data_IF_133289901893
#
_entry.id   IF_133289901893
#
_cell.length_a   1.000
_cell.length_b   1.000
_cell.length_c   1.000
_cell.angle_alpha   90.00
_cell.angle_beta   90.00
_cell.angle_gamma   90.00
#
_symmetry.space_group_name_H-M   'P 1'
#
loop_
_entity.id
_entity.type
_entity.pdbx_description
1 polymer ?
#
# COMPACT_ATOMS: atom_id res chain seq x y z
N UNK A 1 40.23 -74.40 26.51
CA UNK A 1 40.20 -73.41 27.26
C UNK A 1 40.18 -72.26 26.58
N UNK A 2 39.96 -71.54 25.55
CA UNK A 2 39.60 -70.11 24.97
C UNK A 2 38.32 -69.81 24.24
N UNK A 3 38.34 -68.35 24.57
CA UNK A 3 36.99 -67.52 24.45
C UNK A 3 37.72 -65.78 24.72
N UNK A 4 37.75 -64.83 24.19
CA UNK A 4 36.90 -64.68 23.27
C UNK A 4 37.54 -63.79 21.61
N UNK A 5 37.22 -63.81 20.52
CA UNK A 5 35.94 -62.21 20.72
C UNK A 5 35.39 -62.56 18.80
N UNK A 6 33.51 -62.33 19.04
CA UNK A 6 33.01 -62.05 17.97
C UNK A 6 33.23 -60.46 17.32
N UNK A 7 33.42 -60.63 16.11
CA UNK A 7 33.35 -58.73 15.46
C UNK A 7 32.91 -59.62 14.13
N UNK A 8 31.29 -58.47 14.22
CA UNK A 8 30.32 -59.25 12.53
C UNK A 8 30.95 -58.04 11.56
N UNK A 9 31.18 -59.60 10.75
CA UNK A 9 30.33 -59.04 8.83
C UNK A 9 30.57 -57.32 8.36
N UNK A 10 30.87 -57.46 6.88
CA UNK A 10 31.26 -55.94 6.47
C UNK A 10 29.72 -55.84 5.70
N UNK A 11 29.19 -54.39 5.25
CA UNK A 11 28.80 -54.21 4.56
C UNK A 11 29.07 -53.32 3.35
N UNK A 12 28.01 -53.61 2.09
CA UNK A 12 29.21 -53.48 0.95
C UNK A 12 28.96 -51.96 0.26
N UNK A 13 29.67 -51.23 0.09
CA UNK A 13 29.76 -49.62 -0.48
C UNK A 13 29.20 -49.66 -2.14
N UNK A 14 28.51 -49.20 -2.25
CA UNK A 14 27.75 -48.55 -3.50
C UNK A 14 28.00 -47.27 -4.35
N UNK A 15 28.54 -47.53 -4.91
CA UNK A 15 29.01 -46.42 -5.70
C UNK A 15 28.66 -45.78 -6.74
N UNK A 16 27.31 -44.62 -6.58
CA UNK A 16 26.73 -44.09 -7.47
C UNK A 16 27.10 -43.01 -8.30
N UNK A 17 27.24 -43.18 -9.90
CA UNK A 17 27.35 -42.67 -10.93
C UNK A 17 27.00 -40.83 -11.09
N UNK A 18 28.45 -40.24 -11.19
CA UNK A 18 27.54 -39.05 -11.25
C UNK A 18 26.95 -38.17 -12.00
N UNK A 19 25.88 -37.65 -11.92
CA UNK A 19 25.00 -36.84 -12.60
C UNK A 19 25.74 -35.57 -13.32
N UNK A 20 26.19 -35.72 -15.00
CA UNK A 20 26.15 -34.46 -15.45
C UNK A 20 25.50 -33.25 -15.09
N UNK A 21 25.92 -32.43 -14.71
CA UNK A 21 24.85 -30.29 -15.21
C UNK A 21 24.67 -30.12 -15.61
N UNK A 22 23.71 -30.59 -16.76
CA UNK A 22 22.94 -29.47 -17.56
C UNK A 22 22.54 -28.58 -16.81
N UNK A 23 23.60 -27.43 -17.31
CA UNK A 23 23.23 -25.80 -17.64
C UNK A 23 21.59 -25.64 -18.19
N UNK A 24 20.85 -24.83 -17.24
CA UNK A 24 19.44 -23.94 -17.81
C UNK A 24 19.78 -22.99 -18.85
N UNK A 25 19.54 -23.25 -20.26
CA UNK A 25 19.50 -22.94 -21.35
C UNK A 25 18.85 -21.66 -21.15
N UNK A 26 19.38 -20.14 -21.40
CA UNK A 26 18.20 -18.97 -21.41
C UNK A 26 17.25 -19.33 -22.17
N UNK A 27 16.47 -19.51 -21.28
CA UNK A 27 14.44 -19.38 -21.99
C UNK A 27 14.71 -17.66 -22.05
N UNK A 28 14.40 -17.54 -23.35
CA UNK A 28 14.35 -16.46 -23.97
C UNK A 28 13.02 -15.97 -23.55
N UNK A 29 13.61 -15.21 -22.45
CA UNK A 29 12.69 -14.08 -22.16
C UNK A 29 11.83 -12.79 -22.98
N UNK A 30 10.89 -13.35 -22.95
CA UNK A 30 9.90 -12.98 -23.34
C UNK A 30 9.39 -11.31 -22.81
N UNK A 31 10.20 -10.37 -23.16
CA UNK A 31 9.71 -8.99 -22.25
C UNK A 31 8.65 -8.69 -22.50
N UNK A 32 8.08 -9.31 -21.24
CA UNK A 32 6.98 -8.99 -21.09
C UNK A 32 6.43 -7.21 -20.89
N UNK A 33 5.31 -6.93 -21.31
CA UNK A 33 5.49 -5.69 -22.14
C UNK A 33 4.59 -5.41 -20.83
N UNK A 34 4.87 -4.50 -20.32
CA UNK A 34 4.30 -3.83 -18.94
C UNK A 34 3.00 -3.04 -19.55
N UNK A 35 1.91 -3.49 -18.45
CA UNK A 35 0.57 -2.39 -18.90
C UNK A 35 0.52 -0.63 -19.10
N UNK A 36 -0.36 -0.33 -20.05
CA UNK A 36 0.07 0.88 -20.03
C UNK A 36 -0.60 1.73 -19.21
N UNK A 37 0.35 2.30 -17.49
CA UNK A 37 -0.56 2.81 -16.97
C UNK A 37 -1.33 3.77 -16.75
N UNK A 38 -0.89 4.37 -17.73
CA UNK A 38 -1.45 6.25 -18.02
C UNK A 38 -2.66 6.08 -18.94
N UNK A 39 -3.11 4.94 -19.99
CA UNK A 39 -4.16 4.41 -20.55
C UNK A 39 -4.92 3.44 -19.72
N UNK A 40 -4.44 3.11 -18.33
CA UNK A 40 -5.27 2.26 -17.49
C UNK A 40 -6.27 3.54 -16.85
N UNK A 41 -5.15 4.67 -16.52
CA UNK A 41 -5.99 5.44 -15.52
C UNK A 41 -6.80 6.22 -15.85
N UNK A 42 -6.99 7.08 -17.28
CA UNK A 42 -7.51 7.30 -18.18
C UNK A 42 -8.84 6.74 -18.13
N UNK A 43 -8.77 5.38 -18.23
CA UNK A 43 -10.28 4.09 -18.50
C UNK A 43 -11.01 3.92 -17.06
N UNK A 44 -10.05 4.24 -16.46
CA UNK A 44 -10.86 4.63 -14.86
C UNK A 44 -11.49 5.29 -14.70
N UNK A 45 -10.63 6.74 -15.20
CA UNK A 45 -11.43 7.76 -14.99
C UNK A 45 -12.80 8.11 -15.70
N UNK A 46 -12.64 7.83 -17.02
CA UNK A 46 -13.85 7.58 -17.89
C UNK A 46 -15.35 6.87 -17.10
N UNK A 47 -14.68 5.47 -16.44
CA UNK A 47 -15.94 4.32 -15.67
C UNK A 47 -16.25 5.45 -14.51
N UNK A 48 -15.54 6.57 -13.91
CA UNK A 48 -15.75 7.07 -12.69
C UNK A 48 -17.23 7.85 -13.29
N UNK A 49 -16.40 8.75 -14.28
CA UNK A 49 -17.72 9.70 -15.28
C UNK A 49 -19.21 8.96 -15.11
N UNK A 50 -19.13 7.99 -16.14
CA UNK A 50 -20.27 7.19 -16.07
C UNK A 50 -21.03 6.23 -14.80
N UNK A 51 -20.32 5.88 -13.49
CA UNK A 51 -20.78 5.16 -12.43
C UNK A 51 -21.66 6.42 -12.01
N UNK A 52 -20.82 7.36 -11.96
CA UNK A 52 -21.40 8.65 -11.12
C UNK A 52 -22.85 8.86 -11.77
N UNK A 53 -22.97 9.50 -13.06
CA UNK A 53 -24.11 9.21 -14.05
C UNK A 53 -24.87 8.44 -13.22
N UNK A 54 -24.57 7.51 -12.72
CA UNK A 54 -25.63 6.42 -12.88
C UNK A 54 -25.82 6.12 -10.90
N UNK A 55 -25.62 7.35 -10.27
CA UNK A 55 -25.62 7.14 -8.51
C UNK A 55 -26.91 6.89 -8.05
N UNK A 56 -28.14 6.95 -8.80
CA UNK A 56 -29.24 6.89 -8.44
C UNK A 56 -29.34 5.29 -8.16
N UNK A 57 -30.22 4.97 -7.01
CA UNK A 57 -30.40 3.81 -6.06
C UNK A 57 -31.20 2.16 -6.86
N UNK A 58 -31.88 2.46 -8.08
CA UNK A 58 -32.66 1.71 -8.84
C UNK A 58 -31.54 1.62 -9.95
N UNK A 59 -30.40 1.94 -10.11
CA UNK A 59 -29.50 1.31 -11.44
C UNK A 59 -28.87 0.30 -11.22
N UNK A 60 -28.85 -0.75 -10.03
CA UNK A 60 -27.69 -2.06 -9.66
C UNK A 60 -27.49 -2.63 -10.74
N UNK A 61 -28.49 -2.83 -11.55
CA UNK A 61 -28.49 -3.95 -12.87
C UNK A 61 -27.34 -3.31 -14.11
N UNK A 62 -27.82 -1.99 -14.55
CA UNK A 62 -27.08 -1.19 -15.32
C UNK A 62 -25.81 -0.91 -15.01
N UNK A 63 -25.21 -0.62 -13.56
CA UNK A 63 -23.79 -0.30 -12.93
C UNK A 63 -22.96 -1.51 -13.25
N UNK A 64 -23.60 -2.78 -12.99
CA UNK A 64 -23.09 -4.53 -13.25
C UNK A 64 -22.67 -4.21 -14.91
N UNK A 65 -24.15 -4.18 -15.83
CA UNK A 65 -23.43 -4.33 -17.03
C UNK A 65 -22.25 -3.54 -17.48
N UNK A 66 -22.21 -2.05 -17.11
CA UNK A 66 -21.30 -1.02 -17.21
C UNK A 66 -20.06 -1.21 -16.81
N UNK A 67 -20.13 -2.11 -15.30
CA UNK A 67 -18.62 -2.81 -15.04
C UNK A 67 -17.94 -4.06 -15.85
N UNK A 68 -19.13 -4.64 -15.85
CA UNK A 68 -18.40 -5.78 -17.08
C UNK A 68 -17.93 -5.44 -18.16
N UNK A 69 -18.98 -4.54 -19.04
CA UNK A 69 -18.08 -3.71 -20.18
C UNK A 69 -16.99 -3.14 -20.06
N UNK A 70 -16.70 -2.42 -19.00
CA UNK A 70 -15.45 -1.36 -18.86
C UNK A 70 -14.11 -2.23 -18.74
N UNK A 71 -14.76 -3.57 -18.15
CA UNK A 71 -13.65 -4.12 -17.35
C UNK A 71 -13.15 -5.29 -18.36
N UNK A 72 -13.40 -5.28 -19.55
CA UNK A 72 -12.92 -5.78 -21.01
C UNK A 72 -12.59 -5.14 -21.38
N UNK A 73 -12.12 -3.85 -21.63
CA UNK A 73 -11.45 -2.75 -22.26
C UNK A 73 -9.81 -3.07 -22.33
N UNK A 74 -9.25 -2.91 -23.29
CA UNK A 74 -7.78 -3.69 -23.19
C UNK A 74 -6.77 -2.88 -21.71
N UNK A 75 -6.71 -1.60 -21.96
CA UNK A 75 -6.23 -0.91 -21.02
C UNK A 75 -6.43 -1.54 -19.55
N UNK A 76 -7.82 -1.48 -19.55
CA UNK A 76 -8.28 -2.37 -17.68
C UNK A 76 -8.00 -3.70 -17.58
N UNK A 77 -8.02 -4.59 -18.67
CA UNK A 77 -8.14 -6.00 -19.05
C UNK A 77 -6.77 -6.16 -18.72
N UNK A 78 -5.56 -5.37 -19.01
CA UNK A 78 -4.06 -5.63 -19.12
C UNK A 78 -3.93 -5.35 -17.31
N UNK A 79 -3.78 -4.54 -16.98
CA UNK A 79 -3.55 -4.40 -15.64
C UNK A 79 -4.51 -5.35 -14.43
N UNK A 80 -5.55 -5.52 -14.56
CA UNK A 80 -6.51 -6.62 -14.02
C UNK A 80 -5.76 -8.47 -13.55
N UNK A 81 -5.38 -8.38 -15.38
CA UNK A 81 -5.28 -9.74 -15.44
C UNK A 81 -3.62 -9.83 -14.71
N UNK A 82 -2.50 -8.67 -15.11
CA UNK A 82 -1.35 -8.73 -14.25
C UNK A 82 -1.18 -8.97 -13.21
N UNK A 83 -2.06 -8.52 -12.23
CA UNK A 83 -2.59 -8.24 -10.51
C UNK A 83 -2.77 -9.94 -10.46
N UNK A 84 -2.36 -10.16 -8.82
CA UNK A 84 -2.72 -11.66 -8.13
C UNK A 84 -4.04 -12.28 -8.30
N UNK A 85 -5.04 -11.37 -8.60
CA UNK A 85 -6.64 -11.56 -8.40
C UNK A 85 -6.77 -12.52 -9.93
N UNK A 86 -6.22 -11.69 -11.30
CA UNK A 86 -6.73 -11.68 -12.20
C UNK A 86 -7.64 -11.28 -12.47
N UNK A 87 -8.25 -10.98 -14.04
CA UNK A 87 -9.78 -10.17 -14.32
C UNK A 87 -11.26 -10.57 -13.54
N UNK A 88 -10.86 -12.00 -13.44
CA UNK A 88 -12.45 -12.64 -12.99
C UNK A 88 -12.54 -12.38 -11.55
N UNK A 89 -11.21 -12.91 -10.90
CA UNK A 89 -11.41 -12.37 -9.24
C UNK A 89 -11.29 -11.07 -8.86
N UNK A 90 -10.40 -9.95 -9.60
CA UNK A 90 -11.05 -8.60 -9.39
C UNK A 90 -11.97 -8.26 -9.78
N UNK A 91 -13.20 -8.69 -10.90
CA UNK A 91 -14.30 -8.19 -10.73
C UNK A 91 -15.69 -8.77 -9.99
N UNK A 92 -15.30 -10.15 -9.42
CA UNK A 92 -15.77 -10.69 -8.56
C UNK A 92 -15.91 -10.05 -7.22
N UNK A 93 -14.83 -9.52 -7.17
CA UNK A 93 -14.14 -8.60 -5.67
C UNK A 93 -15.25 -7.34 -5.25
N UNK A 94 -14.79 -6.59 -6.94
CA UNK A 94 -15.44 -5.56 -6.97
C UNK A 94 -16.59 -5.17 -6.92
N UNK A 95 -17.45 -6.31 -7.55
CA UNK A 95 -19.05 -6.46 -7.38
C UNK A 95 -19.29 -6.92 -5.91
N UNK A 96 -18.99 -7.54 -5.44
CA UNK A 96 -18.86 -7.99 -4.06
C UNK A 96 -18.90 -6.58 -2.95
N UNK A 97 -17.25 -6.00 -3.14
CA UNK A 97 -17.20 -4.29 -2.18
C UNK A 97 -18.62 -3.98 -2.54
N UNK A 98 -19.37 -3.35 -3.96
CA UNK A 98 -20.28 -2.83 -4.31
C UNK A 98 -21.59 -3.23 -3.40
N UNK A 99 -21.91 -4.60 -3.65
CA UNK A 99 -22.88 -5.21 -3.14
C UNK A 99 -22.86 -5.01 -1.55
N UNK A 100 -21.73 -5.12 -0.45
CA UNK A 100 -21.94 -4.91 0.59
C UNK A 100 -21.57 -3.29 0.74
N UNK A 101 -20.93 -2.19 -0.17
CA UNK A 101 -21.06 -1.02 0.54
C UNK A 101 -22.01 -0.10 1.19
N UNK A 102 -21.86 0.30 2.46
CA UNK A 102 -22.57 0.90 3.17
C UNK A 102 -22.29 2.66 3.49
N UNK A 103 -22.58 3.74 2.66
CA UNK A 103 -21.74 4.88 3.33
C UNK A 103 -21.97 5.23 4.92
N UNK A 104 -20.46 5.70 5.08
CA UNK A 104 -20.26 5.90 6.30
C UNK A 104 -19.45 6.97 6.85
N UNK A 105 -19.65 7.83 7.85
CA UNK A 105 -18.20 8.62 8.17
C UNK A 105 -17.37 8.53 8.22
N UNK A 106 -16.55 6.86 8.81
CA UNK A 106 -15.81 6.83 9.00
C UNK A 106 -15.33 5.75 7.74
N UNK A 107 -15.83 5.87 6.52
CA UNK A 107 -15.23 5.08 5.61
C UNK A 107 -14.27 6.31 4.66
N UNK A 108 -13.03 6.23 4.38
CA UNK A 108 -12.58 7.19 3.24
C UNK A 108 -13.13 6.93 1.70
N UNK A 109 -13.98 5.86 1.40
CA UNK A 109 -15.39 5.71 0.33
C UNK A 109 -16.26 6.53 0.84
N UNK A 110 -16.40 7.80 -0.07
CA UNK A 110 -17.28 8.75 1.01
C UNK A 110 -19.04 8.16 -0.03
N UNK A 111 -18.52 7.92 -1.39
CA UNK A 111 -19.68 6.97 -2.15
C UNK A 111 -19.21 6.58 -2.84
N UNK A 112 -20.02 5.11 -3.92
CA UNK A 112 -19.60 4.01 -4.61
C UNK A 112 -18.55 4.96 -5.71
N UNK A 113 -18.65 5.59 -5.73
CA UNK A 113 -17.75 6.52 -7.21
C UNK A 113 -16.03 6.27 -6.82
N UNK A 114 -16.33 6.51 -5.10
CA UNK A 114 -15.01 6.96 -4.43
C UNK A 114 -15.03 5.02 -4.37
N UNK A 115 -15.42 4.41 -3.91
CA UNK A 115 -15.26 2.72 -3.80
C UNK A 115 -14.69 2.58 -5.16
N UNK A 116 -15.16 2.28 -5.96
CA UNK A 116 -14.61 2.04 -7.31
C UNK A 116 -13.44 2.39 -8.04
N UNK A 117 -13.22 4.05 -7.47
CA UNK A 117 -12.24 4.26 -7.80
C UNK A 117 -10.44 3.56 -7.18
N UNK A 118 -10.84 3.51 -5.77
CA UNK A 118 -9.86 3.18 -4.66
C UNK A 118 -9.68 2.02 -5.37
N UNK A 119 -10.53 1.28 -5.43
CA UNK A 119 -10.38 -0.17 -5.85
C UNK A 119 -9.75 -0.45 -7.01
N UNK A 120 -10.20 -0.22 -8.09
CA UNK A 120 -9.53 0.02 -9.61
C UNK A 120 -7.61 0.15 -9.34
N UNK A 121 -7.68 2.00 -9.34
CA UNK A 121 -6.59 2.41 -8.99
C UNK A 121 -5.71 1.55 -7.79
N UNK A 122 -5.79 1.07 -7.24
CA UNK A 122 -5.34 -0.13 -6.10
C UNK A 122 -4.92 -1.39 -6.93
N UNK A 123 -5.59 -1.33 -7.80
CA UNK A 123 -4.62 -2.79 -8.63
C UNK A 123 -3.42 -2.43 -9.24
N UNK A 124 -3.23 -1.37 -9.61
CA UNK A 124 -1.33 -0.94 -9.88
C UNK A 124 -0.71 -1.16 -9.15
N UNK A 125 -0.96 -1.15 -7.93
CA UNK A 125 -0.23 -1.41 -6.54
C UNK A 125 0.08 -3.18 -6.60
N UNK A 126 -0.97 -3.91 -6.57
CA UNK A 126 -1.23 -5.41 -6.17
C UNK A 126 -0.38 -6.17 -7.75
N UNK A 127 -0.79 -4.94 -8.72
CA UNK A 127 -0.16 -6.05 -10.14
C UNK A 127 1.65 -5.65 -9.63
N UNK A 128 2.19 -4.38 -9.45
CA UNK A 128 3.50 -4.24 -9.02
C UNK A 128 4.38 -5.00 -8.15
N UNK A 129 3.70 -5.48 -6.93
CA UNK A 129 4.37 -6.25 -5.74
C UNK A 129 3.32 -7.49 -5.80
N UNK A 130 3.32 -8.38 -6.88
CA UNK A 130 2.36 -9.39 -6.97
C UNK A 130 3.28 -10.78 -6.73
N UNK A 131 4.51 -10.53 -6.01
CA UNK A 131 5.50 -12.03 -5.69
C UNK A 131 6.04 -11.11 -4.53
N UNK A 132 5.66 -9.86 -3.64
CA UNK A 132 5.56 -9.69 -2.25
C UNK A 132 4.69 -10.54 -1.28
N UNK A 133 5.39 -11.25 -0.37
CA UNK A 133 4.80 -11.79 0.36
C UNK A 133 4.15 -10.87 1.35
N UNK A 134 2.82 -11.27 1.91
CA UNK A 134 2.24 -10.14 2.97
C UNK A 134 2.62 -10.51 4.33
N UNK A 135 2.57 -9.55 4.90
CA UNK A 135 2.43 -9.69 6.23
C UNK A 135 1.20 -10.04 7.09
N UNK A 136 0.97 -11.26 7.27
CA UNK A 136 -0.01 -11.81 8.03
C UNK A 136 -0.26 -11.33 9.16
N UNK A 137 0.34 -11.17 10.21
CA UNK A 137 0.24 -10.70 11.69
C UNK A 137 1.40 -9.75 12.18
N UNK A 138 0.70 -8.98 13.23
CA UNK A 138 1.03 -7.85 13.62
C UNK A 138 2.35 -8.02 14.09
N UNK A 139 2.90 -9.12 14.71
CA UNK A 139 4.29 -9.58 15.66
C UNK A 139 5.08 -9.78 14.31
N UNK A 140 4.71 -10.19 12.84
CA UNK A 140 5.08 -10.13 11.90
C UNK A 140 5.92 -8.49 11.70
N UNK A 141 5.23 -8.11 11.53
CA UNK A 141 5.15 -6.46 11.34
C UNK A 141 6.01 -6.08 12.09
N UNK A 142 6.13 -6.19 13.20
CA UNK A 142 6.75 -5.26 14.67
C UNK A 142 8.02 -6.20 14.56
N UNK A 143 8.39 -7.17 13.97
CA UNK A 143 10.03 -8.31 14.13
C UNK A 143 10.43 -8.24 12.79
N UNK A 144 9.91 -7.57 11.88
CA UNK A 144 10.62 -8.17 10.17
C UNK A 144 11.61 -7.24 10.10
N UNK A 145 12.75 -7.56 9.32
CA UNK A 145 13.92 -7.31 9.20
C UNK A 145 14.29 -6.18 8.02
N UNK A 146 12.90 -6.11 7.37
CA UNK A 146 13.04 -5.16 6.20
C UNK A 146 12.47 -3.59 6.85
N UNK A 147 11.68 -3.83 7.86
CA UNK A 147 10.90 -2.82 8.45
C UNK A 147 11.79 -2.13 9.68
N UNK A 148 11.77 -0.73 9.61
CA UNK A 148 12.81 0.02 10.29
C UNK A 148 11.67 0.72 11.34
N UNK A 149 11.91 1.04 12.91
CA UNK A 149 11.29 1.41 13.87
C UNK A 149 11.01 3.10 13.44
N UNK A 150 10.22 3.93 13.29
CA UNK A 150 9.85 5.00 13.03
C UNK A 150 10.30 6.02 14.27
N UNK A 151 10.12 5.52 15.07
CA UNK A 151 10.48 6.14 17.07
C UNK A 151 11.73 6.04 17.24
N UNK A 152 12.89 5.17 16.67
CA UNK A 152 13.94 4.90 16.76
C UNK A 152 14.86 6.64 15.95
N UNK A 153 14.01 6.44 14.71
CA UNK A 153 14.49 7.60 13.00
C UNK A 153 14.58 8.84 13.79
N UNK A 154 13.23 8.84 14.42
CA UNK A 154 12.30 10.18 15.54
C UNK A 154 13.17 10.72 16.32
N UNK A 155 13.95 10.18 17.12
CA UNK A 155 14.92 10.44 18.42
C UNK A 155 15.94 10.77 17.78
N UNK A 156 16.07 10.34 16.70
CA UNK A 156 17.81 10.56 15.86
C UNK A 156 17.63 12.11 15.25
N UNK A 157 16.17 12.56 15.36
CA UNK A 157 15.95 13.62 13.76
C UNK A 157 15.82 13.39 12.20
N UNK A 158 15.85 11.96 12.14
CA UNK A 158 15.79 11.40 10.57
C UNK A 158 14.82 11.11 10.30
N UNK A 159 13.40 11.60 10.73
CA UNK A 159 12.07 12.15 10.33
C UNK A 159 12.43 13.62 9.78
N UNK A 160 11.36 13.84 8.40
CA UNK A 160 11.54 14.95 7.84
C UNK A 160 9.27 15.31 8.03
N UNK A 161 9.23 14.04 8.40
CA UNK A 161 7.46 14.09 8.19
C UNK A 161 7.17 13.76 9.84
N UNK A 162 5.44 14.13 9.79
CA UNK A 162 5.12 14.07 11.07
C UNK A 162 3.94 12.65 11.14
N UNK A 163 4.12 12.02 12.30
CA UNK A 163 2.70 10.89 12.41
C UNK A 163 2.31 10.85 13.65
N UNK A 164 1.27 10.82 14.21
CA UNK A 164 1.12 10.34 15.73
C UNK A 164 0.47 8.67 15.71
N UNK A 165 0.65 8.29 16.63
CA UNK A 165 0.58 6.80 16.97
C UNK A 165 -0.83 6.41 17.54
N UNK A 166 -1.29 5.29 16.91
CA UNK A 166 -2.84 5.25 17.79
C UNK A 166 -2.81 4.60 18.76
N UNK A 167 -3.88 5.35 20.06
CA UNK A 167 -3.63 4.96 21.20
C UNK A 167 -4.64 3.72 21.34
N UNK A 168 -2.91 2.20 22.05
CA UNK A 168 -3.36 1.17 22.65
C UNK A 168 -4.55 0.96 23.42
N UNK A 169 -4.90 2.23 24.26
CA UNK A 169 -5.26 2.09 25.56
C UNK A 169 -6.43 3.17 25.56
N UNK A 170 -7.60 2.83 26.63
CA UNK A 170 -8.98 3.67 26.48
C UNK A 170 -8.73 5.02 27.19
N UNK A 171 -7.96 5.14 28.22
CA UNK A 171 -7.06 6.02 28.35
C UNK A 171 -6.53 6.89 27.72
N UNK A 172 -5.57 6.75 26.41
CA UNK A 172 -5.10 7.14 25.62
C UNK A 172 -6.34 7.30 24.68
N UNK A 173 -7.24 6.70 24.16
CA UNK A 173 -8.12 7.69 23.23
C UNK A 173 -9.07 8.77 24.02
N UNK A 174 -9.29 8.48 25.72
CA UNK A 174 -9.64 9.65 26.59
C UNK A 174 -9.30 11.09 26.13
N UNK A 175 -7.55 10.73 26.62
CA UNK A 175 -6.84 11.86 26.38
C UNK A 175 -6.81 12.86 25.43
N UNK A 176 -6.76 11.69 24.22
CA UNK A 176 -7.31 12.22 22.62
C UNK A 176 -8.32 13.11 23.05
N UNK A 177 -9.36 12.62 22.72
CA UNK A 177 -10.44 13.38 22.53
C UNK A 177 -10.85 14.48 23.54
N UNK A 178 -10.17 15.29 24.58
CA UNK A 178 -10.10 16.31 25.59
C UNK A 178 -9.16 16.94 25.01
N UNK A 179 -7.90 16.50 24.25
CA UNK A 179 -6.98 17.41 23.58
C UNK A 179 -7.63 17.93 21.93
N UNK A 180 -8.59 16.75 21.33
CA UNK A 180 -8.89 17.87 20.36
C UNK A 180 -10.12 18.60 20.68
N UNK A 181 -10.80 18.62 21.73
CA UNK A 181 -11.83 19.39 22.38
C UNK A 181 -11.26 20.73 22.74
N UNK A 182 -9.93 20.75 22.96
CA UNK A 182 -9.32 21.67 24.00
C UNK A 182 -8.57 22.29 22.26
N UNK A 183 -7.70 21.49 21.47
CA UNK A 183 -6.85 22.32 20.23
C UNK A 183 -7.27 21.58 19.09
N UNK A 184 -8.88 21.66 18.42
CA UNK A 184 -9.59 21.30 17.45
C UNK A 184 -8.61 20.78 16.10
N UNK A 185 -7.78 21.96 16.36
CA UNK A 185 -7.00 22.14 15.08
C UNK A 185 -5.11 21.95 14.81
N UNK A 186 -5.49 21.75 16.05
CA UNK A 186 -3.70 21.46 15.92
C UNK A 186 -3.32 20.13 15.61
N UNK A 187 -3.46 19.03 14.94
CA UNK A 187 -3.56 17.95 14.24
C UNK A 187 -4.43 17.16 13.62
N UNK A 188 -4.53 16.55 12.53
CA UNK A 188 -5.24 16.10 11.31
C UNK A 188 -6.72 14.70 12.46
N UNK A 189 -7.65 14.82 11.97
CA UNK A 189 -8.58 13.94 12.78
C UNK A 189 -8.55 12.50 12.33
N UNK A 190 -7.12 11.88 12.44
CA UNK A 190 -6.58 10.74 12.16
C UNK A 190 -6.86 9.96 13.36
N UNK A 191 -6.92 8.17 13.15
CA UNK A 191 -6.54 7.33 13.91
C UNK A 191 -5.50 7.48 14.58
N UNK A 192 -4.60 7.57 13.60
CA UNK A 192 -2.70 7.63 13.86
C UNK A 192 -2.80 6.16 12.73
N UNK A 193 -1.24 5.96 13.60
CA UNK A 193 -0.35 4.71 13.10
C UNK A 193 -0.64 3.85 13.89
N UNK A 194 -1.10 2.40 13.81
CA UNK A 194 -1.06 1.45 14.72
C UNK A 194 0.28 0.94 14.68
N UNK A 195 1.18 0.63 13.43
CA UNK A 195 2.76 0.15 13.50
C UNK A 195 3.68 1.29 13.51
N UNK A 196 4.76 1.83 14.13
CA UNK A 196 5.36 2.42 13.84
C UNK A 196 6.73 1.98 12.94
N UNK A 197 6.33 0.81 12.20
CA UNK A 197 7.68 0.27 11.05
C UNK A 197 7.11 0.53 9.60
N UNK A 198 8.13 0.81 8.44
CA UNK A 198 7.84 1.47 7.52
C UNK A 198 8.91 0.40 6.86
N UNK A 199 9.43 -0.13 5.40
CA UNK A 199 10.60 -0.15 4.78
C UNK A 199 10.77 0.95 4.70
N UNK A 200 12.64 0.86 4.62
CA UNK A 200 13.76 1.74 4.49
C UNK A 200 13.03 2.80 3.22
N UNK A 201 12.75 2.29 2.05
CA UNK A 201 12.47 3.19 0.84
C UNK A 201 11.30 3.96 0.92
N UNK A 202 10.15 3.63 1.82
CA UNK A 202 9.07 4.33 2.55
C UNK A 202 9.65 5.15 2.98
N UNK A 203 10.59 5.32 3.72
CA UNK A 203 10.89 6.04 4.37
C UNK A 203 11.82 7.22 3.79
N UNK A 204 12.67 6.87 3.09
CA UNK A 204 13.37 7.99 2.01
C UNK A 204 12.32 8.63 1.08
N UNK A 205 11.06 7.82 0.57
CA UNK A 205 10.02 8.56 -0.24
C UNK A 205 9.60 9.55 0.52
N UNK A 206 9.08 9.13 2.22
CA UNK A 206 8.54 10.23 2.82
C UNK A 206 9.39 11.20 3.49
N UNK A 207 10.61 11.16 3.69
CA UNK A 207 11.54 12.43 3.42
C UNK A 207 11.86 13.34 2.52
N UNK A 208 12.13 12.59 1.19
CA UNK A 208 12.28 13.32 0.05
C UNK A 208 10.47 14.04 -0.41
N UNK A 209 9.43 13.80 -0.46
CA UNK A 209 8.12 14.17 -0.26
C UNK A 209 8.09 15.58 0.93
N UNK A 210 8.58 15.06 1.68
CA UNK A 210 8.43 16.29 3.17
C UNK A 210 9.27 16.93 2.97
N UNK A 211 10.51 16.67 2.55
CA UNK A 211 11.22 18.20 2.26
C UNK A 211 11.11 18.53 1.11
N UNK A 212 10.71 18.37 0.27
CA UNK A 212 10.04 18.93 -1.30
C UNK A 212 8.77 20.04 -0.70
N UNK A 213 7.68 19.20 0.06
CA UNK A 213 6.88 20.03 0.59
C UNK A 213 7.30 21.41 1.52
N UNK A 214 8.04 21.14 2.42
CA UNK A 214 8.53 22.26 3.13
C UNK A 214 9.18 23.47 2.53
N UNK A 215 10.03 23.14 1.29
CA UNK A 215 10.51 23.96 0.32
C UNK A 215 9.46 24.48 -0.58
N UNK A 216 8.48 24.40 -0.97
CA UNK A 216 7.60 24.86 -1.69
C UNK A 216 5.93 25.57 -1.18
N UNK A 217 6.22 25.35 0.36
CA UNK A 217 5.35 26.02 1.33
C UNK A 217 5.38 26.87 1.98
N UNK A 218 5.02 28.03 2.23
CA UNK A 218 5.26 29.28 3.14
C UNK A 218 5.66 28.59 4.58
N UNK A 219 6.03 29.58 4.94
CA UNK A 219 6.99 29.68 6.02
C UNK A 219 5.68 29.35 7.48
N UNK A 220 6.13 28.42 8.48
CA UNK A 220 4.68 28.24 9.16
C UNK A 220 3.54 27.28 8.79
N UNK A 221 3.72 26.68 7.63
CA UNK A 221 2.82 25.30 7.94
C UNK A 221 3.50 24.23 8.03
N UNK A 222 2.43 23.15 8.51
CA UNK A 222 2.75 22.28 9.12
C UNK A 222 3.36 21.32 8.75
N UNK A 223 4.54 20.53 9.33
CA UNK A 223 5.44 19.92 7.97
C UNK A 223 4.42 18.19 7.49
N UNK A 224 4.47 17.64 6.37
CA UNK A 224 4.18 16.58 5.88
C UNK A 224 3.28 15.68 7.05
N UNK A 225 2.23 15.05 6.95
CA UNK A 225 1.52 14.26 8.45
C UNK A 225 1.22 13.19 7.17
N UNK A 226 1.91 11.69 7.87
CA UNK A 226 1.58 10.65 7.97
C UNK A 226 0.07 9.90 8.70
N UNK A 227 -0.70 9.17 7.93
CA UNK A 227 -1.95 8.82 8.76
C UNK A 227 -1.81 7.33 8.96
N UNK A 228 -0.93 6.38 7.83
CA UNK A 228 -0.91 5.34 7.75
C UNK A 228 0.05 4.72 6.92
N UNK A 229 0.67 3.10 7.27
CA UNK A 229 2.18 2.74 7.30
C UNK A 229 1.38 1.99 6.68
N UNK A 230 2.69 0.82 6.93
CA UNK A 230 2.30 -0.99 6.71
C UNK A 230 1.27 -1.04 7.90
N UNK A 231 0.86 -2.41 7.39
CA UNK A 231 -0.43 -3.07 8.42
C UNK A 231 0.00 -4.43 8.07
N UNK A 232 -0.55 -5.37 9.01
CA UNK A 232 -0.61 -6.88 9.09
C UNK A 232 -1.90 -7.03 8.06
N UNK A 233 -2.28 -8.42 7.81
CA UNK A 233 -3.11 -9.14 7.02
C UNK A 233 -4.66 -8.53 8.14
N UNK A 234 -3.97 -9.41 9.66
CA UNK A 234 -4.78 -9.49 10.69
C UNK A 234 -5.67 -8.02 11.09
N UNK A 235 -4.49 -7.20 10.80
CA UNK A 235 -5.02 -5.50 11.36
C UNK A 235 -6.45 -5.21 10.11
N UNK A 236 -5.81 -5.39 8.80
CA UNK A 236 -6.42 -4.93 7.60
C UNK A 236 -8.08 -5.98 7.84
N UNK A 237 -8.05 -6.87 8.06
CA UNK A 237 -9.40 -7.92 7.91
C UNK A 237 -9.66 -7.17 9.43
N UNK A 238 -9.43 -6.58 10.54
CA UNK A 238 -10.02 -6.16 11.85
C UNK A 238 -10.58 -4.75 11.28
N UNK A 239 -10.19 -4.35 10.39
CA UNK A 239 -10.36 -2.43 10.06
C UNK A 239 -11.87 -2.70 9.16
N UNK A 240 -11.84 -3.97 8.85
CA UNK A 240 -12.95 -4.25 7.65
C UNK A 240 -14.37 -5.11 8.34
N UNK A 241 -13.96 -5.86 9.72
CA UNK A 241 -15.16 -5.59 10.33
C UNK A 241 -15.50 -4.79 11.09
N UNK A 242 -14.99 -3.41 11.36
CA UNK A 242 -15.52 -2.58 12.24
C UNK A 242 -15.99 -1.24 10.74
N UNK A 243 -16.17 -2.11 10.00
CA UNK A 243 -17.06 -1.08 8.73
C UNK A 243 -16.47 -0.14 7.82
N UNK A 244 -14.78 -0.25 8.09
CA UNK A 244 -13.69 0.37 7.07
C UNK A 244 -13.85 -0.36 5.65
N UNK A 245 -13.91 0.56 4.49
CA UNK A 245 -13.38 0.11 3.21
C UNK A 245 -12.08 -0.13 3.10
N UNK A 246 -11.01 -1.50 4.05
CA UNK A 246 -9.99 -1.90 4.17
C UNK A 246 -10.00 -3.12 3.23
N UNK A 247 -9.78 -2.48 1.63
CA UNK A 247 -9.61 -4.24 0.77
C UNK A 247 -8.42 -4.54 0.80
N UNK A 248 -9.19 -5.79 0.50
CA UNK A 248 -7.96 -7.33 0.34
C UNK A 248 -7.82 -7.72 -0.96
N UNK A 249 -6.50 -7.95 -0.85
CA UNK A 249 -4.87 -7.82 -0.46
C UNK A 249 -5.04 -6.46 -0.83
N UNK A 250 -4.24 -5.80 0.13
CA UNK A 250 -3.89 -4.40 0.26
C UNK A 250 -2.29 -4.19 0.13
N UNK A 251 -1.71 -3.11 -0.33
CA UNK A 251 -0.20 -2.97 -0.31
C UNK A 251 0.14 -2.38 1.04
N UNK A 252 -0.90 -1.96 1.77
CA UNK A 252 0.09 -1.72 2.96
C UNK A 252 0.38 -3.15 4.10
N UNK A 253 -0.37 -3.94 3.35
CA UNK A 253 -0.25 -5.46 3.89
C UNK A 253 1.14 -6.02 3.31
N UNK A 254 1.53 -5.57 2.42
CA UNK A 254 2.93 -5.92 1.39
C UNK A 254 4.06 -4.75 2.27
N UNK A 255 3.88 -3.74 2.79
CA UNK A 255 4.70 -2.75 3.44
C UNK A 255 5.16 -1.92 2.44
N UNK A 256 4.26 -1.53 0.92
CA UNK A 256 4.84 -0.55 0.15
C UNK A 256 3.82 0.66 -0.24
N UNK A 257 2.67 1.00 0.60
CA UNK A 257 2.18 1.94 0.68
C UNK A 257 1.82 2.45 2.03
N UNK A 258 1.63 3.51 1.92
CA UNK A 258 1.39 4.90 3.08
C UNK A 258 0.15 5.84 2.77
N UNK A 259 -0.66 6.20 3.89
CA UNK A 259 -1.77 7.07 3.62
C UNK A 259 -1.44 7.98 4.20
N UNK A 260 -1.26 9.37 3.41
CA UNK A 260 -1.15 11.10 3.41
C UNK A 260 -2.32 11.88 3.97
N UNK A 261 -2.01 12.46 4.83
CA UNK A 261 -3.03 13.63 5.32
C UNK A 261 -3.55 14.32 3.87
N UNK A 262 -4.53 14.86 3.88
CA UNK A 262 -4.43 16.06 2.48
C UNK A 262 -6.03 16.91 3.10
N UNK A 263 -6.61 16.83 3.71
CA UNK A 263 -7.98 17.24 3.75
C UNK A 263 -7.95 18.91 4.81
N UNK A 264 -6.57 17.98 6.18
CA UNK A 264 -6.02 18.72 6.75
C UNK A 264 -5.43 20.42 6.55
N UNK A 265 -4.54 19.73 5.32
CA UNK A 265 -3.90 20.90 4.86
C UNK A 265 -4.74 21.93 3.90
N UNK A 266 -5.81 21.65 3.48
CA UNK A 266 -6.74 23.16 2.78
C UNK A 266 -6.69 23.96 3.65
N UNK A 267 -6.97 24.18 5.16
CA UNK A 267 -7.08 25.25 5.89
C UNK A 267 -5.79 25.90 5.71
N UNK A 268 -4.34 25.61 5.36
CA UNK A 268 -3.52 26.77 5.34
C UNK A 268 -2.98 26.80 3.65
N UNK A 269 -4.35 26.42 2.94
CA UNK A 269 -3.56 27.12 1.17
C UNK A 269 -3.15 25.92 0.39
N UNK A 270 -2.30 24.74 1.27
CA UNK A 270 -1.80 24.03 0.57
C UNK A 270 -1.57 22.66 -0.08
N UNK A 271 -2.92 22.52 0.15
CA UNK A 271 -3.50 20.94 0.25
C UNK A 271 -2.89 20.58 -1.86
N UNK A 272 -3.14 21.88 -2.38
CA UNK A 272 -2.73 21.80 -4.12
C UNK A 272 -1.27 21.76 -3.93
N UNK A 273 -0.62 22.24 -3.44
CA UNK A 273 0.82 21.86 -4.16
C UNK A 273 1.44 20.46 -3.44
N UNK A 274 0.95 20.14 -2.31
CA UNK A 274 1.33 18.69 -1.80
C UNK A 274 0.30 17.61 -2.82
N UNK A 275 -0.11 17.99 -3.83
CA UNK A 275 -1.34 16.96 -4.78
C UNK A 275 0.16 17.27 -5.92
N UNK A 276 -0.06 18.30 -6.69
CA UNK A 276 0.90 18.65 -7.20
C UNK A 276 2.46 17.30 -7.27
N UNK A 277 2.90 17.98 -6.14
CA UNK A 277 4.82 16.69 -5.99
C UNK A 277 4.01 15.45 -5.74
N UNK A 278 2.70 14.96 -5.65
CA UNK A 278 2.45 13.22 -5.73
C UNK A 278 1.91 13.44 -6.94
N UNK A 279 1.54 13.98 -7.75
CA UNK A 279 1.30 13.70 -9.19
C UNK A 279 2.31 13.89 -10.02
N UNK A 280 3.23 15.10 -10.10
CA UNK A 280 4.93 14.76 -10.47
C UNK A 280 5.34 13.48 -10.52
N UNK A 281 5.54 12.70 -9.51
CA UNK A 281 5.82 11.66 -9.01
C UNK A 281 5.63 10.71 -9.49
N UNK A 282 4.07 10.71 -9.39
CA UNK A 282 3.14 9.73 -10.30
C UNK A 282 2.93 9.46 -11.77
N UNK A 283 3.82 10.43 -12.45
CA UNK A 283 3.94 11.01 -13.75
C UNK A 283 5.01 10.10 -14.39
N UNK A 284 5.93 10.60 -13.12
CA UNK A 284 7.69 10.19 -13.36
C UNK A 284 7.51 8.77 -13.19
N UNK A 285 6.38 8.13 -12.59
CA UNK A 285 6.38 6.54 -12.70
C UNK A 285 7.30 5.96 -10.72
N UNK A 286 7.39 7.13 -10.08
CA UNK A 286 8.19 6.56 -8.90
C UNK A 286 6.64 6.14 -7.77
N UNK A 287 5.86 5.99 -8.04
CA UNK A 287 4.57 5.86 -6.98
C UNK A 287 3.11 5.84 -7.72
N UNK A 288 1.99 4.93 -6.96
CA UNK A 288 0.82 4.85 -7.35
C UNK A 288 0.06 6.03 -6.75
N UNK A 289 -0.69 7.09 -6.83
CA UNK A 289 -1.73 7.83 -5.89
C UNK A 289 -3.12 7.43 -5.99
N UNK A 290 -3.73 7.38 -5.10
CA UNK A 290 -5.02 7.01 -5.12
C UNK A 290 -6.08 8.58 -3.74
N UNK A 291 -7.18 9.29 -4.81
CA UNK A 291 -7.28 9.92 -3.56
C UNK A 291 -8.50 9.59 -3.22
N UNK A 292 -8.46 8.79 -1.27
CA UNK A 292 -9.26 8.25 -1.00
C UNK A 292 -9.74 9.41 -0.19
N UNK A 293 -10.37 10.83 -0.15
CA UNK A 293 -10.60 11.81 0.30
C UNK A 293 -10.12 12.86 1.66
N UNK A 294 -9.93 12.18 2.25
CA UNK A 294 -9.61 12.76 3.83
C UNK A 294 -7.70 12.37 3.24
N UNK A 295 -7.47 11.20 2.88
CA UNK A 295 -6.36 11.25 2.87
C UNK A 295 -5.92 10.32 1.69
N UNK A 296 -4.49 10.75 0.95
CA UNK A 296 -4.27 9.96 -0.44
C UNK A 296 -3.59 8.68 -0.10
N UNK A 297 -4.05 7.85 -0.54
CA UNK A 297 -3.02 6.68 -0.33
C UNK A 297 -2.12 6.54 -1.58
N UNK A 298 -0.57 5.95 -1.42
CA UNK A 298 0.86 6.78 -2.02
C UNK A 298 1.17 5.08 -1.90
N UNK A 299 1.77 4.24 -2.72
CA UNK A 299 2.20 3.32 -3.38
C UNK A 299 3.42 3.70 -3.82
N UNK A 300 4.73 3.37 -3.38
CA UNK A 300 5.48 3.37 -4.13
C UNK A 300 5.89 2.33 -5.53
N UNK A 301 6.41 2.93 -6.39
CA UNK A 301 7.09 1.88 -8.14
C UNK A 301 7.81 1.39 -7.25
N UNK A 302 8.15 -0.17 -7.96
CA UNK A 302 9.36 -0.97 -8.23
C UNK A 302 10.51 -0.38 -8.91
N UNK A 303 10.36 0.71 -9.50
CA UNK A 303 11.41 1.15 -10.44
C UNK A 303 12.31 2.61 -9.54
N UNK A 304 11.61 2.95 -8.61
CA UNK A 304 11.88 3.58 -7.80
C UNK A 304 12.79 3.43 -6.66
N UNK A 305 12.66 2.06 -6.12
CA UNK A 305 13.11 1.14 -5.26
C UNK A 305 14.48 1.20 -5.00
N UNK A 306 15.36 1.06 -6.01
CA UNK A 306 16.58 1.24 -5.93
C UNK A 306 17.20 2.81 -5.61
N UNK A 307 16.50 3.62 -5.94
CA UNK A 307 17.31 4.98 -5.67
C UNK A 307 16.78 5.38 -4.23
N UNK A 308 15.66 5.04 -4.18
CA UNK A 308 15.18 5.40 -2.47
C UNK A 308 16.12 4.78 -1.33
N UNK A 309 16.23 3.06 -1.52
CA UNK A 309 17.19 2.40 -0.77
C UNK A 309 18.54 2.85 -0.80
N UNK A 310 18.71 3.43 -1.72
CA UNK A 310 20.36 4.62 -1.37
C UNK A 310 20.36 5.71 -1.01
N UNK A 311 19.38 6.77 -1.10
CA UNK A 311 19.03 7.74 -0.38
C UNK A 311 18.75 7.09 1.23
N UNK A 312 17.94 6.62 1.80
CA UNK A 312 18.35 5.95 2.84
C UNK A 312 19.30 5.94 3.45
N UNK A 313 20.69 5.11 2.47
CA UNK A 313 21.58 4.08 3.21
C UNK A 313 22.69 5.83 3.35
N UNK A 314 22.62 6.59 2.84
CA UNK A 314 23.07 7.92 2.46
C UNK A 314 23.01 8.37 3.74
N UNK A 315 21.16 8.73 4.34
CA UNK A 315 21.11 9.70 5.25
C UNK A 315 21.61 8.74 6.63
N UNK A 316 21.66 7.59 6.53
CA UNK A 316 22.21 6.52 7.79
C UNK A 316 23.55 6.43 7.94
N UNK A 317 24.38 6.95 6.97
CA UNK A 317 25.83 6.47 6.81
C UNK A 317 26.53 8.56 7.22
N UNK A 318 25.59 9.12 7.17
CA UNK A 318 26.06 10.58 7.63
C UNK A 318 26.12 10.83 9.18
#
# INVERSE_FOLDING_TARGET
MRVPSRSSGPEPSVTSPALARRSPSPARAVARVLPDLDAYRDAVADLLVEVAALADSDAILARRVLLDQRMREPAVAAVLDASPQGIVGARETLLLEMARYQPNERNSARDLTALVRIYLLSRIDLMWWRDTPTFGTDEQVNTHPDLVDLEWLRRRGLLAFRYREQPGTLVGRGVRAVGRRLRPDATPRTAGVRFRRARREIVALLNDVAREFDRATPVGTPPLWVTSLVRSAEHQHQLRRLGYAAMVPSAHCLGWAVDIEMSWFARFGVQKILAEILFARQAAGELNVVDEGQAWHVCLAPAARARLRSAYEAEMGA
#
